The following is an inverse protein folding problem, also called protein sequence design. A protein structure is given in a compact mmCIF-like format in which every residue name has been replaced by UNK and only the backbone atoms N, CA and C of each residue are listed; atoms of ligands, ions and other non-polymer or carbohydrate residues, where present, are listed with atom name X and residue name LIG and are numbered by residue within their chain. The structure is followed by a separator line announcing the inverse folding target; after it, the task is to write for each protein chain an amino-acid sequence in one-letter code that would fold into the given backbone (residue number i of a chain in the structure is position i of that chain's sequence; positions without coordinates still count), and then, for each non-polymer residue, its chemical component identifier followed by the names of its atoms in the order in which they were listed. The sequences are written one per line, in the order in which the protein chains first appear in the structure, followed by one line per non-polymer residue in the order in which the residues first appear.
data_IF_233116724135
#
_entry.id   IF_233116724135
#
_cell.length_a   1.000
_cell.length_b   1.000
_cell.length_c   1.000
_cell.angle_alpha   90.00
_cell.angle_beta   90.00
_cell.angle_gamma   90.00
#
_symmetry.space_group_name_H-M   'P 1'
#
loop_
_entity.id
_entity.type
_entity.pdbx_description
1 polymer ?
#
# COMPACT_ATOMS: atom_id res chain seq x y z
N UNK A 1 22.71 0.48 -1.83
CA UNK A 1 22.24 0.37 -0.79
C UNK A 1 20.64 0.29 -0.40
N UNK A 2 20.31 0.45 -1.13
CA UNK A 2 18.61 -0.36 -1.39
C UNK A 2 18.67 -1.73 -0.74
N UNK A 3 19.65 -2.16 -1.62
CA UNK A 3 19.79 -3.61 -1.08
C UNK A 3 20.31 -4.01 0.66
N UNK A 4 20.48 -3.13 1.67
CA UNK A 4 21.18 -3.25 3.19
C UNK A 4 19.66 -3.14 4.13
N UNK A 5 18.48 -2.29 3.75
CA UNK A 5 17.41 -2.73 4.37
C UNK A 5 16.12 -3.60 3.45
N UNK A 6 16.34 -3.82 2.15
CA UNK A 6 15.79 -4.88 1.46
C UNK A 6 16.42 -6.29 2.15
N UNK A 7 17.08 -6.49 2.38
CA UNK A 7 17.30 -7.48 2.94
C UNK A 7 16.38 -8.11 4.28
N UNK A 8 16.80 -7.80 5.31
CA UNK A 8 16.04 -8.25 6.28
C UNK A 8 14.34 -8.31 5.73
N UNK A 9 14.20 -7.51 5.04
CA UNK A 9 12.51 -7.27 4.95
C UNK A 9 12.19 -8.26 4.21
N UNK A 10 12.94 -8.45 3.27
CA UNK A 10 12.74 -10.12 2.17
C UNK A 10 12.75 -11.24 2.47
N UNK A 11 13.58 -11.50 4.17
CA UNK A 11 13.61 -12.42 4.54
C UNK A 11 12.41 -12.33 5.78
N UNK A 12 11.65 -11.14 6.21
CA UNK A 12 10.76 -11.28 7.02
C UNK A 12 9.17 -11.76 6.10
N UNK A 13 9.29 -11.22 5.09
CA UNK A 13 8.05 -11.78 4.14
C UNK A 13 8.46 -13.49 3.61
N UNK A 14 9.56 -13.56 3.26
CA UNK A 14 9.70 -15.13 2.94
C UNK A 14 9.22 -15.73 4.10
N UNK A 15 9.39 -15.36 5.90
CA UNK A 15 9.06 -16.25 6.63
C UNK A 15 7.55 -16.18 6.91
N UNK A 16 7.36 -15.33 6.32
CA UNK A 16 5.67 -15.07 6.36
C UNK A 16 4.66 -15.72 5.57
N UNK A 17 5.51 -15.74 4.02
CA UNK A 17 4.90 -16.58 2.92
C UNK A 17 4.83 -17.93 3.23
N UNK A 18 6.11 -18.26 4.11
CA UNK A 18 6.04 -20.07 4.31
C UNK A 18 4.85 -20.35 5.62
N UNK A 19 4.42 -19.42 6.36
CA UNK A 19 3.60 -19.62 7.39
C UNK A 19 2.45 -19.56 7.10
N UNK A 20 2.24 -18.70 6.00
CA UNK A 20 0.61 -18.31 5.52
C UNK A 20 0.44 -19.39 3.97
N UNK A 21 1.56 -20.71 3.93
CA UNK A 21 1.37 -21.61 2.93
C UNK A 21 0.76 -20.79 1.41
N UNK A 22 1.15 -19.73 1.58
CA UNK A 22 1.19 -19.21 -0.64
C UNK A 22 2.69 -20.14 -0.94
N UNK A 23 1.70 -20.92 -2.31
CA UNK A 23 2.40 -21.08 -4.03
C UNK A 23 3.24 -20.04 -4.07
N UNK A 24 4.28 -20.59 -4.71
CA UNK A 24 5.85 -19.73 -5.27
C UNK A 24 4.92 -18.93 -6.72
N UNK A 25 4.07 -19.20 -7.12
CA UNK A 25 3.26 -18.73 -8.36
C UNK A 25 2.29 -17.55 -7.85
N UNK A 26 1.86 -17.17 -6.78
CA UNK A 26 0.90 -16.40 -6.15
C UNK A 26 1.80 -15.49 -5.85
N UNK A 27 2.86 -15.69 -4.99
CA UNK A 27 3.93 -14.24 -4.75
C UNK A 27 4.75 -14.21 -5.93
N UNK A 28 5.13 -14.59 -6.78
CA UNK A 28 5.42 -14.01 -8.00
C UNK A 28 4.79 -13.51 -8.91
N UNK A 29 3.74 -13.60 -8.85
CA UNK A 29 2.42 -13.08 -9.79
C UNK A 29 2.18 -11.97 -8.94
N UNK A 30 1.69 -11.81 -7.46
CA UNK A 30 1.69 -10.54 -6.95
C UNK A 30 2.20 -9.60 -6.91
N UNK A 31 4.03 -10.25 -6.92
CA UNK A 31 5.15 -9.50 -6.64
C UNK A 31 4.91 -8.60 -8.42
N UNK A 32 5.40 -9.55 -9.14
CA UNK A 32 5.35 -8.91 -10.73
C UNK A 32 4.30 -7.66 -10.96
N UNK A 33 2.78 -8.21 -10.66
CA UNK A 33 1.89 -7.42 -10.94
C UNK A 33 1.98 -6.24 -10.00
N UNK A 34 2.28 -6.00 -8.51
CA UNK A 34 2.53 -4.93 -7.91
C UNK A 34 3.27 -4.18 -7.98
N UNK A 35 4.17 -4.59 -8.87
CA UNK A 35 5.43 -3.63 -9.38
C UNK A 35 5.20 -2.92 -10.64
N UNK A 36 4.32 -3.61 -11.41
CA UNK A 36 4.11 -3.17 -12.76
C UNK A 36 2.78 -2.63 -13.32
N UNK A 37 1.95 -3.41 -12.75
CA UNK A 37 0.27 -2.98 -13.05
C UNK A 37 -0.23 -2.10 -12.17
N UNK A 38 -0.01 -2.30 -11.01
CA UNK A 38 -1.07 -1.31 -10.00
C UNK A 38 0.32 -0.10 -10.17
N UNK A 39 1.33 0.01 -10.37
CA UNK A 39 2.26 1.19 -10.44
C UNK A 39 1.57 1.75 -11.66
N UNK A 40 1.59 1.07 -12.71
CA UNK A 40 0.93 1.70 -13.98
C UNK A 40 -0.54 2.04 -14.22
N UNK A 41 -1.45 1.53 -13.37
CA UNK A 41 -2.70 2.09 -13.21
C UNK A 41 -2.66 3.29 -12.15
N UNK A 42 -1.71 3.29 -11.07
CA UNK A 42 -1.79 4.33 -10.32
C UNK A 42 -1.44 5.68 -10.80
N UNK A 43 -0.50 5.52 -11.37
CA UNK A 43 0.22 6.57 -12.29
C UNK A 43 -0.94 7.04 -13.45
N UNK A 44 -1.76 6.44 -14.53
CA UNK A 44 -2.66 6.80 -14.78
C UNK A 44 -3.78 6.97 -14.44
N UNK A 45 -4.11 7.03 -13.48
CA UNK A 45 -5.22 7.30 -12.23
C UNK A 45 -4.84 7.81 -11.38
N UNK A 46 -3.67 8.53 -10.95
CA UNK A 46 -3.07 10.27 -10.86
C UNK A 46 -3.05 11.06 -11.81
N UNK A 47 -3.13 10.50 -13.17
CA UNK A 47 -3.30 11.90 -14.15
C UNK A 47 -4.37 12.02 -14.19
N UNK A 48 -5.14 11.25 -14.33
CA UNK A 48 -6.57 11.25 -14.58
C UNK A 48 -7.39 11.93 -13.74
N UNK A 49 -6.85 11.86 -12.03
CA UNK A 49 -7.48 12.44 -11.01
C UNK A 49 -7.21 13.93 -11.20
N UNK A 50 -5.53 14.05 -11.35
CA UNK A 50 -5.63 15.50 -11.44
C UNK A 50 -5.69 16.38 -12.36
N UNK A 51 -6.19 15.68 -13.79
CA UNK A 51 -6.59 16.71 -14.82
C UNK A 51 -8.27 17.09 -14.93
N UNK A 52 -8.90 15.81 -13.56
CA UNK A 52 -10.18 16.50 -13.26
C UNK A 52 -10.35 17.68 -11.79
N UNK A 53 -9.15 17.63 -11.12
CA UNK A 53 -9.16 18.85 -10.15
C UNK A 53 -8.71 19.70 -10.79
N UNK A 54 -8.11 19.99 -12.16
CA UNK A 54 -7.26 21.33 -12.85
C UNK A 54 -9.03 21.74 -13.75
N UNK A 55 -9.70 21.04 -14.10
CA UNK A 55 -10.79 21.23 -14.54
C UNK A 55 -12.08 21.79 -13.34
N UNK A 56 -11.67 21.32 -12.17
CA UNK A 56 -12.28 22.35 -11.23
C UNK A 56 -12.09 23.43 -10.79
N UNK A 57 -11.65 24.08 -11.65
CA UNK A 57 -11.13 25.37 -11.63
C UNK A 57 -10.27 25.82 -10.46
N UNK A 58 -9.53 24.92 -8.93
CA UNK A 58 -9.18 25.06 -8.04
C UNK A 58 -8.05 25.85 -7.75
N UNK A 59 -7.50 26.49 -6.38
CA UNK A 59 -6.57 27.33 -7.21
C UNK A 59 -4.90 26.46 -6.87
N UNK A 60 -4.10 27.00 -7.77
CA UNK A 60 -2.18 26.34 -8.02
C UNK A 60 -2.17 26.41 -6.54
N UNK A 61 -1.96 27.27 -6.00
CA UNK A 61 -1.36 26.68 -3.86
C UNK A 61 -2.36 25.34 -3.76
N UNK A 62 -3.85 26.15 -3.64
CA UNK A 62 -4.37 24.44 -3.29
C UNK A 62 -3.88 22.98 -3.93
N UNK A 63 -3.50 23.16 -5.30
CA UNK A 63 -3.72 22.24 -6.14
C UNK A 63 -2.23 21.42 -5.67
N UNK A 64 -0.99 22.70 -5.75
CA UNK A 64 -0.03 22.17 -5.27
C UNK A 64 0.10 21.51 -4.05
N UNK A 65 -0.50 22.15 -2.79
CA UNK A 65 -0.53 21.80 -1.42
C UNK A 65 -1.43 20.09 -1.20
N UNK A 66 -2.58 20.23 -1.95
CA UNK A 66 -3.56 18.99 -1.85
C UNK A 66 -3.76 17.93 -2.90
N UNK A 67 -3.04 18.30 -4.00
CA UNK A 67 -3.16 17.61 -5.38
C UNK A 67 -2.68 16.12 -5.27
N UNK A 68 -1.51 15.88 -4.37
CA UNK A 68 -1.17 14.60 -4.18
C UNK A 68 -2.13 13.70 -2.92
N UNK A 69 -2.49 14.26 -1.51
CA UNK A 69 -3.61 13.80 -1.42
C UNK A 69 -4.51 13.62 -1.76
N UNK A 70 -5.71 14.09 -2.70
CA UNK A 70 -6.75 13.92 -3.88
C UNK A 70 -6.50 13.11 -4.85
N UNK A 71 -5.67 12.49 -4.88
CA UNK A 71 -4.91 11.79 -6.16
C UNK A 71 -4.44 10.34 -5.58
N UNK A 72 -3.81 10.05 -5.41
CA UNK A 72 -2.36 9.09 -5.06
C UNK A 72 -3.44 7.95 -4.05
N UNK A 73 -3.92 8.14 -2.77
CA UNK A 73 -4.26 7.30 -1.67
C UNK A 73 -5.36 6.50 -2.64
N UNK A 74 -6.24 7.37 -3.25
CA UNK A 74 -7.45 6.50 -3.99
C UNK A 74 -7.02 5.90 -5.07
N UNK A 75 -6.19 6.22 -6.41
CA UNK A 75 -5.91 5.73 -7.17
C UNK A 75 -4.57 4.27 -6.71
N UNK A 76 -3.95 4.58 -6.34
CA UNK A 76 -2.68 3.63 -5.99
C UNK A 76 -3.81 2.58 -5.14
N UNK A 77 -4.36 3.02 -3.85
CA UNK A 77 -4.53 1.40 -3.08
C UNK A 77 -6.22 0.79 -3.98
N UNK A 78 -6.60 1.87 -4.81
CA UNK A 78 -7.15 1.05 -5.69
C UNK A 78 -6.59 0.02 -6.87
N UNK A 79 -5.56 0.61 -7.26
CA UNK A 79 -4.77 -0.43 -8.41
C UNK A 79 -3.64 -1.39 -7.21
N UNK A 80 -3.45 -1.09 -6.77
CA UNK A 80 -2.94 -2.32 -5.49
C UNK A 80 -4.32 -3.79 -5.00
N UNK A 81 -5.44 -3.20 -4.97
CA UNK A 81 -6.21 -3.55 -4.33
C UNK A 81 -7.00 -4.42 -5.66
N UNK A 82 -7.36 -4.10 -7.05
CA UNK A 82 -7.27 -4.91 -8.35
C UNK A 82 -6.27 -6.33 -8.49
N UNK A 83 -5.04 -5.89 -8.09
CA UNK A 83 -4.14 -6.88 -7.90
C UNK A 83 -4.30 -8.10 -7.55
N UNK A 84 -4.65 -7.89 -6.05
CA UNK A 84 -4.97 -8.85 -4.69
C UNK A 84 -6.13 -9.50 -5.53
N UNK A 85 -7.51 -8.78 -6.21
CA UNK A 85 -7.90 -9.81 -6.52
C UNK A 85 -7.65 -10.32 -7.73
N UNK A 86 -7.04 -10.52 -8.02
CA UNK A 86 -6.58 -11.38 -9.45
C UNK A 86 -5.73 -12.57 -8.89
N UNK A 87 -5.36 -12.87 -7.71
CA UNK A 87 -5.45 -14.01 -6.83
C UNK A 87 -6.81 -14.31 -6.05
N UNK A 88 -7.08 -15.65 -6.48
CA UNK A 88 -8.28 -16.22 -6.14
C UNK A 88 -8.14 -17.35 -4.83
N UNK A 89 -9.07 -17.38 -4.00
CA UNK A 89 -9.00 -18.26 -3.40
C UNK A 89 -7.93 -17.88 -1.84
N UNK A 90 -7.94 -16.65 -1.74
CA UNK A 90 -7.52 -16.16 -0.68
C UNK A 90 -8.73 -15.95 1.09
N UNK A 91 -7.84 -16.66 1.85
CA UNK A 91 -8.40 -16.43 3.32
C UNK A 91 -7.82 -15.08 3.54
N UNK A 92 -8.37 -14.79 4.81
CA UNK A 92 -7.86 -13.17 5.47
C UNK A 92 -6.21 -13.07 5.29
N UNK A 93 -5.38 -14.15 6.31
CA UNK A 93 -3.64 -14.02 6.60
C UNK A 93 -3.60 -14.37 4.63
N UNK A 94 -3.73 -14.97 3.88
CA UNK A 94 -3.10 -14.77 2.53
C UNK A 94 -3.21 -13.54 1.91
N UNK A 95 -4.42 -13.09 1.85
CA UNK A 95 -5.13 -11.85 1.74
C UNK A 95 -4.43 -10.11 2.00
N UNK A 96 -4.03 -10.69 3.17
CA UNK A 96 -3.43 -9.53 4.01
C UNK A 96 -1.69 -9.77 3.73
N UNK A 97 -0.95 -11.08 3.51
CA UNK A 97 0.38 -11.38 2.76
C UNK A 97 0.84 -10.88 1.72
N UNK A 98 -0.60 -11.00 0.19
CA UNK A 98 -0.38 -10.43 -0.84
C UNK A 98 -0.33 -9.27 -0.70
N UNK A 99 -1.23 -8.16 -0.17
CA UNK A 99 -1.23 -7.06 0.03
C UNK A 99 0.31 -6.35 0.41
N UNK A 100 0.75 -6.86 1.38
CA UNK A 100 2.15 -6.54 1.43
C UNK A 100 3.09 -6.61 0.37
N UNK A 101 2.70 -7.93 -0.44
CA UNK A 101 3.73 -8.10 -1.36
C UNK A 101 3.79 -6.78 -2.78
N UNK A 102 2.00 -7.05 -2.82
CA UNK A 102 1.50 -5.95 -3.92
C UNK A 102 1.97 -4.48 -3.49
N UNK A 103 2.27 -3.90 -2.60
CA UNK A 103 2.67 -2.57 -2.14
C UNK A 103 4.19 -2.39 -2.05
N UNK A 104 4.87 -3.54 -1.66
CA UNK A 104 5.98 -3.60 -1.86
C UNK A 104 6.88 -3.51 -3.28
N UNK A 105 6.04 -4.42 -4.01
CA UNK A 105 6.57 -4.01 -5.53
C UNK A 105 6.21 -2.98 -6.23
N UNK A 106 4.74 -2.28 -5.99
CA UNK A 106 4.46 -0.96 -6.32
C UNK A 106 5.48 0.23 -5.86
N UNK A 107 5.92 -0.36 -4.27
CA UNK A 107 7.07 0.95 -3.39
C UNK A 107 8.38 1.07 -4.13
N UNK A 108 9.04 -0.08 -4.86
CA UNK A 108 10.28 -0.45 -5.46
C UNK A 108 10.10 0.36 -6.61
N UNK A 109 9.11 0.46 -8.17
CA UNK A 109 8.97 0.71 -8.83
C UNK A 109 9.04 2.43 -8.86
N UNK A 110 8.44 2.44 -7.77
CA UNK A 110 7.82 4.28 -7.59
C UNK A 110 9.13 4.97 -7.25
N UNK A 111 10.36 4.22 -5.84
CA UNK A 111 11.79 4.76 -5.33
C UNK A 111 12.43 5.01 -7.09
N UNK A 112 12.10 3.66 -7.81
CA UNK A 112 13.19 3.90 -8.83
C UNK A 112 12.84 5.09 -9.93
N UNK A 113 11.27 5.60 -10.10
CA UNK A 113 11.03 6.49 -10.94
C UNK A 113 11.37 8.11 -9.72
N UNK A 114 11.24 8.18 -8.74
CA UNK A 114 11.64 9.69 -8.37
C UNK A 114 13.26 9.41 -8.02
N UNK A 115 13.84 8.37 -8.25
CA UNK A 115 15.24 8.02 -8.14
C UNK A 115 15.86 8.96 -10.07
N UNK A 116 15.35 8.76 -10.65
CA UNK A 116 14.87 8.70 -11.83
C UNK A 116 15.02 10.33 -12.28
N UNK A 117 13.92 10.81 -11.98
CA UNK A 117 13.47 12.64 -12.28
C UNK A 117 13.87 12.94 -11.00
N UNK A 118 14.80 12.71 -9.88
CA UNK A 118 15.35 13.02 -9.12
C UNK A 118 16.83 13.57 -9.99
N UNK A 119 17.49 12.58 -10.60
CA UNK A 119 19.10 12.69 -11.27
C UNK A 119 18.78 13.27 -12.79
N UNK A 120 17.71 12.93 -13.69
CA UNK A 120 17.75 13.37 -14.67
C UNK A 120 16.86 14.48 -15.21
N UNK A 121 15.41 14.40 -14.67
CA UNK A 121 15.02 15.58 -14.75
C UNK A 121 14.86 17.28 -13.95
N UNK A 122 15.24 17.12 -12.55
CA UNK A 122 15.68 17.75 -12.02
C UNK A 122 17.44 18.27 -11.74
N UNK A 123 17.91 17.22 -11.94
CA UNK A 123 19.64 17.79 -11.88
C UNK A 123 20.09 17.18 -10.48
N UNK A 124 19.22 16.56 -9.79
CA UNK A 124 19.56 16.56 -7.95
C UNK A 124 20.38 15.48 -7.47
N UNK A 125 20.58 15.15 -6.56
CA UNK A 125 21.16 14.14 -5.62
C UNK A 125 20.09 12.80 -6.12
N UNK A 126 20.17 12.04 -6.77
CA UNK A 126 19.79 10.62 -6.78
C UNK A 126 20.10 9.91 -5.58
N UNK A 127 20.82 10.11 -5.03
CA UNK A 127 21.47 9.43 -3.74
C UNK A 127 20.92 10.10 -2.42
N UNK A 128 20.64 11.26 -2.73
CA UNK A 128 19.72 12.07 -1.23
C UNK A 128 18.53 11.51 -1.24
N UNK A 129 17.52 11.57 -2.68
CA UNK A 129 16.36 11.29 -2.99
C UNK A 129 16.45 9.05 -2.46
N UNK A 130 17.03 8.76 -2.62
CA UNK A 130 17.18 7.47 -2.33
C UNK A 130 16.90 7.08 -0.86
N UNK A 131 17.93 7.43 0.09
CA UNK A 131 18.15 7.97 1.67
C UNK A 131 16.67 8.36 1.95
N UNK A 132 16.18 9.37 1.39
CA UNK A 132 15.11 10.11 1.89
C UNK A 132 14.04 8.86 1.21
N UNK A 133 13.83 8.41 0.81
CA UNK A 133 12.59 7.39 0.07
C UNK A 133 12.57 6.14 1.24
N UNK A 134 13.97 5.46 1.54
CA UNK A 134 14.05 4.39 2.42
C UNK A 134 13.85 4.97 3.80
N UNK A 135 14.15 6.67 4.36
CA UNK A 135 13.53 6.78 5.53
C UNK A 135 12.33 6.66 5.80
N UNK A 136 11.26 7.05 3.97
CA UNK A 136 9.74 7.22 4.17
C UNK A 136 8.94 5.94 4.46
N UNK A 137 9.86 4.79 4.10
CA UNK A 137 9.33 3.49 4.08
C UNK A 137 8.99 2.90 5.06
N UNK A 138 8.85 3.38 5.95
CA UNK A 138 8.68 2.63 7.63
C UNK A 138 7.02 2.58 7.59
N UNK A 139 6.05 3.69 7.28
CA UNK A 139 4.85 3.68 6.65
C UNK A 139 4.22 3.83 5.81
N UNK A 140 4.49 3.26 5.07
CA UNK A 140 4.31 3.22 2.85
C UNK A 140 3.40 2.03 2.44
N UNK A 141 3.43 2.23 1.38
CA UNK A 141 2.62 1.10 0.43
C UNK A 141 2.13 -0.03 0.73
N UNK A 142 3.40 -0.72 1.40
CA UNK A 142 2.99 -2.22 1.87
C UNK A 142 2.30 -2.28 2.99
N UNK A 143 1.89 -1.73 3.72
CA UNK A 143 1.22 -1.34 5.03
C UNK A 143 -0.22 -0.72 4.47
N UNK A 144 -0.39 0.22 3.72
CA UNK A 144 -1.74 0.34 3.32
C UNK A 144 -2.05 -0.73 2.74
N UNK A 145 -1.76 -0.43 1.98
CA UNK A 145 -2.18 -2.28 0.64
C UNK A 145 -2.43 -3.48 1.44
N UNK A 146 -1.64 -3.75 2.39
CA UNK A 146 -1.90 -4.93 3.44
C UNK A 146 -2.99 -4.45 4.14
N UNK A 147 -4.02 -3.96 4.57
CA UNK A 147 -4.93 -3.59 5.56
C UNK A 147 -6.12 -2.97 4.51
N UNK A 148 -5.42 -2.40 3.39
CA UNK A 148 -6.71 -2.27 2.23
C UNK A 148 -7.28 -3.71 1.86
N UNK A 149 -6.22 -4.93 1.71
CA UNK A 149 -6.21 -5.96 1.10
C UNK A 149 -7.27 -6.86 2.20
N UNK A 150 -6.82 -6.66 3.28
CA UNK A 150 -7.77 -7.32 4.31
C UNK A 150 -9.05 -6.79 4.34
N UNK A 151 -9.20 -5.45 4.17
CA UNK A 151 -10.78 -4.76 3.92
C UNK A 151 -11.69 -5.45 3.30
N UNK A 152 -10.89 -5.86 1.96
CA UNK A 152 -11.50 -5.91 0.30
C UNK A 152 -11.90 -7.66 1.05
N UNK A 153 -10.65 -8.44 1.09
CA UNK A 153 -10.88 -9.79 0.91
C UNK A 153 -11.72 -10.19 2.12
N UNK A 154 -12.29 -9.56 3.56
CA UNK A 154 -13.11 -9.48 4.32
C UNK A 154 -14.47 -8.82 4.06
N UNK A 155 -14.25 -8.25 2.96
CA UNK A 155 -16.01 -7.72 2.25
C UNK A 155 -16.26 -8.52 1.31
N UNK A 156 -15.73 -9.07 0.13
CA UNK A 156 -15.85 -10.04 -0.63
C UNK A 156 -15.61 -11.32 -0.26
N UNK A 157 -15.10 -12.23 0.62
CA UNK A 157 -15.00 -13.48 1.26
C UNK A 157 -16.44 -13.53 2.05
N UNK A 158 -16.62 -14.80 2.94
CA UNK A 158 -17.30 -15.58 3.44
C UNK A 158 -17.43 -15.42 4.78
N UNK A 159 -15.90 -14.59 5.08
CA UNK A 159 -15.75 -14.90 6.61
C UNK A 159 -16.34 -14.26 7.78
N UNK A 160 -17.57 -15.07 7.90
CA UNK A 160 -18.14 -13.87 9.47
C UNK A 160 -17.60 -13.59 10.56
N UNK A 161 -16.53 -13.53 10.76
CA UNK A 161 -15.51 -13.08 11.38
C UNK A 161 -15.36 -11.29 11.69
N UNK A 162 -15.18 -11.05 10.53
CA UNK A 162 -15.08 -10.08 10.83
C UNK A 162 -15.76 -9.04 9.95
N UNK A 163 -16.87 -8.21 10.96
CA UNK A 163 -18.50 -7.66 10.79
C UNK A 163 -18.15 -6.62 9.17
N UNK A 164 -19.22 -6.57 8.74
CA UNK A 164 -19.14 -5.51 7.23
C UNK A 164 -18.29 -4.49 7.89
N UNK A 165 -18.90 -3.69 8.85
CA UNK A 165 -18.31 -2.51 9.34
C UNK A 165 -16.50 -2.77 9.71
N UNK A 166 -16.45 -3.37 10.19
CA UNK A 166 -14.67 -3.56 10.53
C UNK A 166 -14.25 -3.94 9.45
N UNK A 167 -14.53 -4.41 7.70
CA UNK A 167 -13.89 -5.17 6.73
C UNK A 167 -14.21 -3.24 5.88
N UNK A 168 -15.10 -2.85 6.18
CA UNK A 168 -15.18 -1.03 5.79
C UNK A 168 -14.03 -0.57 6.39
N UNK A 169 -13.65 -0.46 7.57
CA UNK A 169 -12.95 -0.24 7.96
C UNK A 169 -11.20 0.03 7.77
N UNK A 170 -11.14 -1.01 7.46
CA UNK A 170 -10.04 -1.94 7.06
C UNK A 170 -9.65 -0.98 5.77
N UNK A 171 -10.59 -1.42 4.39
CA UNK A 171 -10.83 -1.10 3.18
C UNK A 171 -10.35 0.37 3.21
N UNK A 172 -10.94 1.14 3.99
CA UNK A 172 -11.21 2.82 3.73
C UNK A 172 -10.44 3.98 4.58
N UNK A 173 -9.68 3.10 5.57
CA UNK A 173 -8.71 3.55 6.57
C UNK A 173 -7.30 3.84 6.30
N UNK A 174 -6.57 2.37 5.37
CA UNK A 174 -5.44 3.00 4.94
C UNK A 174 -5.37 3.98 3.96
N UNK A 175 -6.80 3.73 3.48
CA UNK A 175 -6.78 5.51 1.66
C UNK A 175 -6.44 6.51 2.67
N UNK A 176 -7.15 6.41 4.00
CA UNK A 176 -7.51 7.66 4.87
C UNK A 176 -5.44 8.16 5.61
N UNK A 177 -5.41 7.10 5.65
CA UNK A 177 -3.82 7.55 6.03
C UNK A 177 -2.77 7.30 4.77
N UNK A 178 -2.95 6.53 4.02
CA UNK A 178 -2.44 7.61 2.81
C UNK A 178 -2.17 9.21 2.60
N UNK A 179 -4.01 9.23 2.34
CA UNK A 179 -4.28 10.89 2.70
C UNK A 179 -3.38 12.09 3.30
N UNK A 180 -3.91 11.31 4.43
CA UNK A 180 -2.78 12.14 5.35
C UNK A 180 -1.20 12.70 5.19
N UNK A 181 -1.15 11.70 4.77
CA UNK A 181 0.52 11.19 4.38
C UNK A 181 1.00 11.76 3.49
N UNK A 182 0.09 12.35 2.60
CA UNK A 182 0.15 13.14 1.12
C UNK A 182 -0.35 14.45 0.98
N UNK A 183 -0.63 14.82 2.01
CA UNK A 183 -1.62 16.70 2.53
C UNK A 183 -0.31 17.18 3.17
N UNK A 184 -0.57 18.56 3.39
CA UNK A 184 0.27 19.35 4.03
C UNK A 184 0.61 19.31 5.51
N UNK A 185 -0.26 18.26 6.23
CA UNK A 185 0.12 17.28 7.42
C UNK A 185 1.44 16.62 7.86
N UNK A 186 2.16 16.54 6.39
CA UNK A 186 3.59 16.06 6.22
C UNK A 186 4.20 17.06 7.40
N UNK A 187 4.17 18.50 6.85
CA UNK A 187 4.65 19.38 7.42
C UNK A 187 4.71 19.67 8.75
N UNK A 188 3.59 19.38 9.30
CA UNK A 188 3.36 19.47 10.85
C UNK A 188 4.44 18.16 11.75
N UNK A 189 5.14 19.21 12.81
CA UNK A 189 5.99 18.15 13.04
C UNK A 189 6.14 16.98 14.05
N UNK A 190 6.75 16.23 13.72
CA UNK A 190 6.41 14.68 14.21
C UNK A 190 5.10 13.86 13.66
N UNK A 191 4.73 14.67 12.23
CA UNK A 191 3.43 14.25 11.77
C UNK A 191 3.90 12.06 11.38
N UNK A 192 4.85 12.19 10.41
CA UNK A 192 5.18 11.02 9.92
C UNK A 192 5.72 10.01 11.27
N UNK A 193 6.27 10.27 12.21
CA UNK A 193 6.32 9.18 13.36
C UNK A 193 5.09 8.62 14.24
N UNK A 194 3.79 10.16 14.32
CA UNK A 194 2.59 9.99 14.71
C UNK A 194 1.80 8.83 13.78
N UNK A 195 2.06 9.29 12.34
CA UNK A 195 1.05 8.49 11.57
C UNK A 195 1.90 7.01 11.66
N UNK A 196 3.45 7.10 11.50
CA UNK A 196 3.95 5.28 11.62
C UNK A 196 3.65 5.06 12.80
N UNK A 197 3.10 5.43 14.04
CA UNK A 197 2.79 4.85 15.71
C UNK A 197 1.32 4.40 14.89
N UNK A 198 0.27 4.90 14.28
CA UNK A 198 -0.78 4.71 13.82
C UNK A 198 -0.95 3.65 13.27
N UNK A 199 -0.18 3.92 12.02
CA UNK A 199 -0.08 2.47 11.50
C UNK A 199 0.40 1.25 11.66
N UNK A 200 1.53 1.08 12.83
CA UNK A 200 2.03 0.10 12.81
C UNK A 200 0.92 -0.24 14.26
N UNK A 201 0.60 0.41 14.61
CA UNK A 201 -0.74 -0.02 15.91
C UNK A 201 -1.75 -0.92 14.89
N UNK A 202 -2.30 -0.20 14.45
CA UNK A 202 -3.19 -0.92 13.34
C UNK A 202 -2.84 -2.49 12.78
N UNK A 203 -1.84 -2.00 11.93
CA UNK A 203 -0.88 -3.47 11.53
C UNK A 203 -1.11 -4.44 12.46
N UNK A 204 -0.66 -4.36 13.84
CA UNK A 204 -0.53 -5.15 14.94
C UNK A 204 -2.19 -5.83 15.59
N UNK A 205 -2.86 -4.48 15.15
CA UNK A 205 -4.52 -4.82 15.38
C UNK A 205 -5.09 -5.95 14.67
N UNK A 206 -4.65 -5.65 13.46
CA UNK A 206 -5.18 -6.79 11.76
C UNK A 206 -4.51 -8.25 11.94
N UNK A 207 -3.01 -8.01 12.35
CA UNK A 207 -2.44 -9.54 12.36
C UNK A 207 -3.00 -10.56 13.97
N UNK A 208 -3.16 -9.70 15.34
CA UNK A 208 -3.57 -10.73 15.94
C UNK A 208 -4.53 -10.59 16.21
N UNK A 209 -5.88 -9.60 15.11
CA UNK A 209 -6.93 -10.03 15.05
C UNK A 209 -7.40 -11.41 14.11
N UNK A 210 -6.77 -11.20 12.92
CA UNK A 210 -6.68 -12.52 12.05
C UNK A 210 -6.21 -14.01 12.41
N UNK A 211 -4.78 -13.83 12.85
CA UNK A 211 -4.36 -14.89 13.87
C UNK A 211 -5.63 -15.77 15.14
N UNK A 212 -6.08 -14.65 15.68
CA UNK A 212 -7.13 -15.41 16.62
C UNK A 212 -8.43 -16.16 15.76
N UNK A 213 -8.35 -15.89 14.43
CA UNK A 213 -9.61 -16.45 14.21
C UNK A 213 -9.24 -17.87 13.32
N UNK A 214 -9.85 -19.02 13.98
CA UNK A 214 -9.77 -20.37 13.45
C UNK A 214 -9.42 -20.33 11.92
N UNK A 215 -8.94 -21.10 11.57
CA UNK A 215 -8.35 -21.40 9.73
C UNK A 215 -9.73 -21.62 9.02
N UNK A 216 -10.63 -22.85 9.67
CA UNK A 216 -11.91 -23.71 9.36
C UNK A 216 -12.56 -22.30 9.42
N UNK A 217 -13.09 -21.23 10.00
CA UNK A 217 -14.00 -19.42 9.74
C UNK A 217 -13.29 -19.24 8.61
N UNK A 218 -12.32 -18.98 8.05
CA UNK A 218 -11.82 -18.34 7.32
C UNK A 218 -11.94 -18.41 5.58
N UNK A 219 -13.66 -18.94 5.17
CA UNK A 219 -13.55 -18.80 3.91
C UNK A 219 -13.03 -17.95 2.99
N UNK A 220 -12.48 -18.99 1.63
CA UNK A 220 -11.77 -18.02 1.04
C UNK A 220 -12.74 -17.32 0.11
N UNK A 221 -11.91 -16.03 -0.52
CA UNK A 221 -12.57 -14.76 -1.62
C UNK A 221 -12.94 -16.18 -3.01
N UNK A 222 -13.74 -15.64 -3.49
CA UNK A 222 -14.26 -16.68 -5.26
C UNK A 222 -13.25 -16.86 -5.88
#
# INVERSE_FOLDING_TARGET
MLLIYFVPFVLIIRKIVQKVQLSKKEVILSALTGAFISTYLGILGNMQLSKLLIEMKLSKDFLSAWGAALTAPFTEELSKGFVVLLCRRLNLKQGLTIGIIVGVGFEIVEDVIYVFQSVFQFHESGFATAIDRVASATVSHWLFASLFALGLVSLLGRCKAISKAQAIFWLVFPVFLHFVLNSPFEDVPNSSAILATVGYALFYHAITKISNIPDEKQELVI
#
